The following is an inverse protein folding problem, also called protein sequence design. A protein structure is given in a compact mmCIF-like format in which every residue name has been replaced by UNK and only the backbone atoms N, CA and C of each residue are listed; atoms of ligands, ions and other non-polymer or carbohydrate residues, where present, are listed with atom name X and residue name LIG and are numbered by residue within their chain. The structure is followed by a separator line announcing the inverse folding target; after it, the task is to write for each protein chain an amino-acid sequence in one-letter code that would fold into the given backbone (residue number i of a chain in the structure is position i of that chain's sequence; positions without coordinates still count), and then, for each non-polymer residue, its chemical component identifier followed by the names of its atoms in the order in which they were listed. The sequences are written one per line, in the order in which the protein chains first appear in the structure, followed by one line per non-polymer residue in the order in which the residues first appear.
data_IF_060699405209
#
_entry.id   IF_060699405209
#
_cell.length_a   1.000
_cell.length_b   1.000
_cell.length_c   1.000
_cell.angle_alpha   90.00
_cell.angle_beta   90.00
_cell.angle_gamma   90.00
#
_symmetry.space_group_name_H-M   'P 1'
#
loop_
_entity.id
_entity.type
_entity.pdbx_description
1 polymer ?
#
# COMPACT_ATOMS: atom_id res chain seq x y z
N UNK A 1 4.24 9.81 1.99
CA UNK A 1 3.66 9.21 1.05
C UNK A 1 2.26 9.04 1.61
N UNK A 2 1.36 9.65 0.28
CA UNK A 2 -0.10 9.57 0.64
C UNK A 2 -0.57 8.35 -0.03
N UNK A 3 -1.37 7.36 0.39
CA UNK A 3 -1.76 6.38 -0.21
C UNK A 3 -4.10 6.69 -0.35
N UNK A 4 -3.97 6.34 -1.38
CA UNK A 4 -5.74 6.55 -1.51
C UNK A 4 -6.28 4.92 -2.03
N UNK A 5 -7.06 4.69 -1.40
CA UNK A 5 -8.25 3.68 -1.97
C UNK A 5 -9.22 3.80 -2.25
N UNK A 6 -9.10 3.99 -3.73
CA UNK A 6 -10.85 3.96 -4.26
C UNK A 6 -11.04 2.86 -4.98
N UNK A 7 -10.52 1.79 -4.07
CA UNK A 7 -11.52 0.55 -4.44
C UNK A 7 -12.54 0.67 -4.04
N UNK A 8 -13.90 -0.55 -4.05
CA UNK A 8 -14.97 -0.54 -3.77
C UNK A 8 -14.65 -1.47 -2.31
N UNK A 9 -13.44 -2.28 -2.34
CA UNK A 9 -13.48 -3.09 -1.01
C UNK A 9 -12.38 -2.16 -0.02
N UNK A 10 -12.28 -2.29 1.49
CA UNK A 10 -11.95 -2.01 2.19
C UNK A 10 -10.40 -2.51 2.26
N UNK A 11 -8.96 -1.86 2.98
CA UNK A 11 -7.69 -2.37 2.61
C UNK A 11 -7.22 -2.35 4.54
N UNK A 12 -7.18 -4.03 4.77
CA UNK A 12 -6.90 -3.98 6.18
C UNK A 12 -5.50 -4.06 6.69
N UNK A 13 -4.63 -4.39 5.71
CA UNK A 13 -3.12 -4.32 5.71
C UNK A 13 -2.41 -3.79 4.57
N UNK A 14 -1.20 -2.74 4.99
CA UNK A 14 -0.52 -2.45 4.16
C UNK A 14 1.19 -2.47 4.54
N UNK A 15 1.70 -3.23 3.49
CA UNK A 15 3.03 -3.96 3.67
C UNK A 15 3.78 -2.85 2.73
N UNK A 16 5.22 -2.67 3.39
CA UNK A 16 6.48 -1.80 2.04
C UNK A 16 7.80 -3.03 2.86
N UNK A 17 8.46 -3.33 1.33
CA UNK A 17 9.30 -4.74 2.01
C UNK A 17 9.82 -5.18 0.43
N UNK A 18 10.04 -6.46 0.29
CA UNK A 18 10.59 -7.23 -0.51
C UNK A 18 9.64 -8.80 -0.76
N UNK A 19 8.99 -9.02 -1.47
CA UNK A 19 8.31 -10.58 -1.45
C UNK A 19 9.55 -11.42 -0.83
N UNK A 20 8.41 -12.07 0.26
CA UNK A 20 8.64 -13.13 1.07
C UNK A 20 9.24 -12.23 2.39
N UNK A 21 9.57 -10.77 2.23
CA UNK A 21 10.20 -10.45 3.29
C UNK A 21 9.64 -8.67 3.38
N UNK A 22 8.64 -8.94 4.45
CA UNK A 22 7.28 -7.45 4.35
C UNK A 22 7.93 -6.91 6.05
N UNK A 23 7.98 -5.99 5.55
CA UNK A 23 7.75 -4.59 6.92
C UNK A 23 6.84 -4.94 8.02
N UNK A 24 6.61 -4.48 8.73
CA UNK A 24 5.43 -4.01 9.64
C UNK A 24 4.66 -3.44 8.85
N UNK A 25 3.16 -3.56 9.12
CA UNK A 25 1.94 -3.12 8.59
C UNK A 25 1.73 -1.41 8.78
N UNK A 26 1.81 -0.68 7.69
CA UNK A 26 2.06 0.59 7.73
C UNK A 26 0.52 1.09 8.43
N UNK A 27 -0.66 0.27 7.87
CA UNK A 27 -1.57 1.03 8.93
C UNK A 27 -1.97 0.69 10.42
N UNK A 28 -0.90 0.11 10.65
CA UNK A 28 -1.04 -0.40 12.15
C UNK A 28 -2.17 -0.68 12.92
N UNK A 29 -2.75 -1.55 11.86
CA UNK A 29 -4.19 -2.67 12.55
C UNK A 29 -5.44 -1.55 12.13
N UNK A 30 -5.33 -0.63 11.17
CA UNK A 30 -6.56 0.49 11.08
C UNK A 30 -6.53 0.05 9.63
N UNK A 31 -8.14 -0.07 9.34
CA UNK A 31 -8.70 -0.31 7.87
C UNK A 31 -8.66 0.77 7.03
N UNK A 32 -8.02 0.80 5.95
CA UNK A 32 -8.30 2.38 5.07
C UNK A 32 -10.08 1.34 4.13
N UNK A 33 -11.11 2.63 4.71
CA UNK A 33 -12.41 2.14 3.74
C UNK A 33 -12.23 2.26 2.72
N UNK A 34 -13.26 2.13 1.57
CA UNK A 34 -13.17 2.81 -0.02
C UNK A 34 -13.93 4.44 0.52
N UNK A 35 -12.97 4.92 -0.75
CA UNK A 35 -12.64 6.69 -0.91
C UNK A 35 -11.49 7.24 0.64
N UNK A 36 -10.97 6.24 1.15
CA UNK A 36 -10.17 6.73 2.25
C UNK A 36 -8.93 7.04 1.69
N UNK A 37 -8.23 8.38 2.40
CA UNK A 37 -6.86 8.46 1.99
C UNK A 37 -6.05 8.68 3.09
N UNK A 38 -4.76 8.70 3.31
CA UNK A 38 -4.41 8.55 4.62
C UNK A 38 -2.57 8.69 3.98
N UNK A 39 -1.80 9.04 4.81
CA UNK A 39 -0.47 9.87 4.75
C UNK A 39 -0.06 8.23 5.76
N UNK A 40 0.97 7.68 4.83
CA UNK A 40 1.54 6.47 5.22
C UNK A 40 3.36 7.19 5.81
N UNK A 41 4.53 6.58 6.30
CA UNK A 41 5.42 6.43 6.30
C UNK A 41 6.27 5.44 5.86
N UNK A 42 6.97 5.63 5.12
CA UNK A 42 7.71 4.08 4.30
C UNK A 42 8.83 4.08 5.05
N UNK A 43 9.50 2.84 5.84
CA UNK A 43 10.73 2.47 5.95
C UNK A 43 11.47 2.67 5.74
N UNK A 44 12.53 3.45 5.31
CA UNK A 44 14.15 3.70 4.90
C UNK A 44 14.49 2.42 4.06
N UNK A 45 15.68 3.09 2.97
CA UNK A 45 15.89 2.48 1.81
C UNK A 45 16.05 0.68 1.90
N UNK A 46 15.19 0.12 1.56
CA UNK A 46 15.25 -1.51 1.36
C UNK A 46 13.69 -2.09 1.47
N UNK A 47 12.96 -1.27 1.01
CA UNK A 47 11.28 -1.35 -0.23
C UNK A 47 11.59 -0.90 -1.44
N UNK A 48 10.92 -1.88 -2.06
CA UNK A 48 11.06 -1.77 -3.61
C UNK A 48 9.49 -1.78 -4.05
N UNK A 49 9.04 -3.11 -3.18
CA UNK A 49 7.06 -3.23 -3.45
C UNK A 49 6.12 -3.11 -2.40
N UNK A 50 5.30 -2.06 -2.73
CA UNK A 50 4.63 -1.84 -1.64
C UNK A 50 3.21 -3.31 -2.19
N UNK A 51 2.91 -3.75 -0.95
CA UNK A 51 1.83 -4.52 -1.13
C UNK A 51 0.62 -4.43 -0.25
N UNK A 52 -0.61 -4.78 -0.95
CA UNK A 52 -1.43 -4.22 -0.25
C UNK A 52 -2.90 -5.41 -0.24
N UNK A 53 -3.38 -6.02 1.12
CA UNK A 53 -4.54 -6.54 1.84
C UNK A 53 -5.63 -6.43 1.54
N UNK A 54 -6.76 -6.65 0.82
CA UNK A 54 -8.27 -6.37 0.88
C UNK A 54 -8.71 -7.18 2.46
N UNK A 55 -9.84 -7.10 2.89
CA UNK A 55 -10.36 -7.56 3.96
C UNK A 55 -10.88 -9.19 3.89
N UNK A 56 -10.79 -9.43 2.29
CA UNK A 56 -11.12 -11.34 1.97
C UNK A 56 -9.80 -11.71 1.65
N UNK A 57 -8.33 -11.26 2.31
CA UNK A 57 -7.38 -11.97 2.10
C UNK A 57 -6.36 -11.80 0.89
N UNK A 58 -7.14 -11.40 -0.52
CA UNK A 58 -6.98 -10.70 -1.49
C UNK A 58 -5.53 -9.45 -1.43
N UNK A 59 -4.71 -10.12 -2.44
CA UNK A 59 -3.37 -9.07 -2.50
C UNK A 59 -3.07 -8.64 -4.08
N UNK A 60 -2.66 -7.54 -3.68
CA UNK A 60 -1.74 -6.54 -4.79
C UNK A 60 -0.61 -6.51 -4.65
N UNK A 61 0.05 -5.95 -5.35
CA UNK A 61 1.31 -5.52 -5.61
C UNK A 61 1.77 -4.53 -6.61
N UNK A 62 2.55 -3.26 -6.09
CA UNK A 62 3.30 -2.19 -6.90
C UNK A 62 4.76 -2.79 -6.70
N UNK A 63 5.40 -2.97 -7.63
CA UNK A 63 7.28 -3.38 -7.75
C UNK A 63 7.86 -2.23 -8.52
N UNK A 64 8.90 -1.70 -7.51
CA UNK A 64 9.85 -0.40 -8.44
C UNK A 64 9.46 0.72 -7.92
N UNK A 65 8.86 0.57 -6.67
CA UNK A 65 7.90 1.92 -5.84
C UNK A 65 9.73 2.93 -5.66
N UNK A 66 9.56 3.93 -6.15
CA UNK A 66 10.90 5.03 -5.79
C UNK A 66 9.55 6.04 -4.88
N UNK A 67 10.20 5.98 -3.45
CA UNK A 67 10.06 7.22 -2.69
C UNK A 67 10.26 8.32 -3.04
N UNK A 68 11.70 8.61 -3.44
CA UNK A 68 11.82 9.66 -3.71
C UNK A 68 11.31 10.16 -5.06
N UNK A 69 10.42 9.51 -6.52
CA UNK A 69 10.03 9.67 -7.37
C UNK A 69 8.61 10.39 -6.80
N UNK A 70 8.15 9.05 -6.31
CA UNK A 70 6.70 9.25 -6.25
C UNK A 70 6.07 9.54 -4.56
N UNK A 71 5.39 10.35 -4.80
CA UNK A 71 4.61 10.89 -3.41
C UNK A 71 3.11 10.43 -3.31
N UNK A 72 1.96 9.70 -4.49
CA UNK A 72 0.99 9.40 -3.98
C UNK A 72 1.00 7.56 -4.65
N UNK A 73 -0.02 6.95 -4.00
CA UNK A 73 -0.06 5.66 -4.33
C UNK A 73 -1.87 5.47 -4.25
N UNK A 74 -2.12 5.15 -5.18
CA UNK A 74 -3.30 4.78 -5.98
C UNK A 74 -3.81 3.21 -5.46
N UNK A 75 -4.70 2.63 -4.94
CA UNK A 75 -5.12 1.34 -4.62
C UNK A 75 -6.48 1.13 -5.38
N UNK A 76 -6.66 0.68 -6.59
CA UNK A 76 -8.40 0.43 -7.37
C UNK A 76 -8.55 -1.27 -7.29
N UNK A 77 -9.76 -1.28 -7.90
CA UNK A 77 -9.68 -2.61 -8.36
C UNK A 77 -8.91 -3.36 -8.97
N UNK A 78 -8.27 -4.62 -8.52
CA UNK A 78 -7.25 -4.91 -8.74
C UNK A 78 -6.15 -4.86 -9.52
N UNK A 79 -5.75 -3.60 -8.83
CA UNK A 79 -4.30 -2.65 -9.33
C UNK A 79 -4.32 -1.91 -8.63
N UNK A 80 -2.47 -1.42 -8.28
CA UNK A 80 -1.97 -0.55 -7.61
C UNK A 80 -0.85 -0.04 -9.00
N UNK A 81 -0.46 1.72 -8.02
CA UNK A 81 0.19 2.50 -9.39
C UNK A 81 0.57 3.19 -8.28
N UNK A 82 1.99 3.85 -8.95
CA UNK A 82 2.57 5.16 -7.78
C UNK A 82 2.44 6.56 -9.06
N UNK A 83 1.93 7.52 -8.03
CA UNK A 83 1.91 8.99 -9.11
C UNK A 83 3.22 9.71 -8.68
#
# INVERSE_FOLDING_TARGET
MEVANIAARPVEQLYYGAPGAWGEDLLRGAEMAPGAVRPVTLPGVGGHTLRAVWTDGRAIELRGLDPCRNTRIVMAEGSIRAD
#
